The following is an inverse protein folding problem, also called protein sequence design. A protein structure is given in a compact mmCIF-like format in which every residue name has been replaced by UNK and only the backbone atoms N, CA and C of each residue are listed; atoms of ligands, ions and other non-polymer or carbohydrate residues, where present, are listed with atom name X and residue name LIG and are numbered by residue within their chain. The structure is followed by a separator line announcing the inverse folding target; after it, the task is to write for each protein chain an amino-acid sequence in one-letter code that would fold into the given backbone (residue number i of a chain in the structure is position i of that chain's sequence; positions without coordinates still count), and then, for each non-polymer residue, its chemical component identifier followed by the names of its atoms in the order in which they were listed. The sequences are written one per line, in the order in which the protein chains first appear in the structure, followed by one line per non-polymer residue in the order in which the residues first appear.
data_IF_115903722815
#
_entry.id   IF_115903722815
#
_cell.length_a   1.000
_cell.length_b   1.000
_cell.length_c   1.000
_cell.angle_alpha   90.00
_cell.angle_beta   90.00
_cell.angle_gamma   90.00
#
_symmetry.space_group_name_H-M   'P 1'
#
loop_
_entity.id
_entity.type
_entity.pdbx_description
1 polymer ?
#
# COMPACT_ATOMS: atom_id res chain seq x y z
N UNK A 1 11.96 -24.23 -38.49
CA UNK A 1 11.37 -22.66 -38.71
C UNK A 1 10.84 -22.47 -37.07
N UNK A 2 11.82 -22.28 -36.38
CA UNK A 2 11.56 -22.20 -34.98
C UNK A 2 10.48 -21.04 -34.77
N UNK A 3 9.19 -21.19 -34.01
CA UNK A 3 8.29 -20.14 -33.72
C UNK A 3 8.30 -19.94 -31.86
N UNK A 4 9.40 -19.96 -30.74
CA UNK A 4 9.16 -19.58 -29.94
C UNK A 4 9.23 -18.44 -29.78
N UNK A 5 8.59 -17.61 -29.76
CA UNK A 5 7.80 -15.98 -28.93
C UNK A 5 8.01 -16.48 -27.42
N UNK A 6 8.89 -16.11 -26.99
CA UNK A 6 9.46 -16.00 -25.59
C UNK A 6 8.55 -14.97 -25.49
N UNK A 7 7.57 -14.33 -24.72
CA UNK A 7 6.65 -13.29 -24.66
C UNK A 7 7.89 -12.34 -23.91
N UNK A 8 8.22 -11.53 -24.79
CA UNK A 8 9.30 -10.21 -24.08
C UNK A 8 8.12 -9.37 -22.92
N UNK A 9 8.42 -9.92 -22.05
CA UNK A 9 7.99 -8.74 -20.69
C UNK A 9 8.89 -7.87 -20.93
N UNK A 10 8.64 -6.65 -21.58
CA UNK A 10 9.06 -5.44 -21.75
C UNK A 10 9.81 -5.32 -19.70
N UNK A 11 10.51 -4.78 -20.03
CA UNK A 11 11.88 -4.60 -18.95
C UNK A 11 10.95 -3.87 -18.11
N UNK A 12 10.17 -2.80 -18.55
CA UNK A 12 9.41 -1.75 -17.62
C UNK A 12 8.46 -2.75 -16.80
N UNK A 13 7.55 -3.41 -17.29
CA UNK A 13 6.47 -4.67 -16.99
C UNK A 13 6.85 -5.47 -15.75
N UNK A 14 8.49 -5.75 -16.16
CA UNK A 14 9.02 -6.34 -15.16
C UNK A 14 9.41 -5.74 -13.50
N UNK A 15 10.14 -4.72 -13.85
CA UNK A 15 9.85 -3.55 -12.72
C UNK A 15 9.09 -2.96 -11.84
N UNK A 16 7.71 -3.15 -13.02
CA UNK A 16 6.54 -2.76 -11.91
C UNK A 16 5.85 -4.35 -10.98
N UNK A 17 6.04 -5.30 -11.87
CA UNK A 17 5.89 -6.42 -11.30
C UNK A 17 6.49 -6.71 -9.75
N UNK A 18 7.73 -6.50 -10.23
CA UNK A 18 8.90 -6.41 -8.73
C UNK A 18 7.93 -5.63 -7.87
N UNK A 19 8.06 -4.52 -7.94
CA UNK A 19 6.67 -3.53 -7.13
C UNK A 19 6.01 -3.70 -6.26
N UNK A 20 5.27 -4.69 -7.46
CA UNK A 20 3.86 -5.37 -7.20
C UNK A 20 3.62 -6.27 -6.29
N UNK A 21 5.45 -6.94 -6.17
CA UNK A 21 5.14 -8.48 -5.56
C UNK A 21 4.73 -8.55 -3.97
N UNK A 22 3.96 -9.51 -4.06
CA UNK A 22 3.02 -9.60 -2.24
C UNK A 22 4.17 -9.29 -0.97
N UNK A 23 5.22 -10.01 -1.57
CA UNK A 23 6.51 -9.36 -0.49
C UNK A 23 6.83 -7.63 0.34
N UNK A 24 6.01 -6.87 -0.69
CA UNK A 24 6.60 -5.74 0.21
C UNK A 24 5.35 -4.80 0.15
N UNK A 25 4.30 -5.46 -0.36
CA UNK A 25 2.87 -4.89 0.01
C UNK A 25 2.32 -5.01 1.81
N UNK A 26 2.69 -5.96 2.33
CA UNK A 26 2.48 -6.70 3.55
C UNK A 26 3.35 -5.74 4.77
N UNK A 27 4.31 -5.88 4.47
CA UNK A 27 5.54 -4.73 5.37
C UNK A 27 5.56 -3.42 5.32
N UNK A 28 4.89 -2.95 3.71
CA UNK A 28 5.21 -1.43 3.47
C UNK A 28 3.58 -0.93 4.48
N UNK A 29 2.72 -1.85 4.34
CA UNK A 29 1.29 -1.36 5.23
C UNK A 29 1.83 -1.45 7.00
N UNK A 30 2.13 -2.35 7.30
CA UNK A 30 2.66 -2.01 8.94
C UNK A 30 3.78 -1.07 8.72
N UNK A 31 4.50 -0.51 8.32
CA UNK A 31 4.91 0.74 8.32
C UNK A 31 3.86 1.85 8.45
N UNK A 32 2.84 1.81 7.45
CA UNK A 32 2.37 2.96 7.23
C UNK A 32 1.79 3.08 8.49
N UNK A 33 0.82 1.63 8.68
CA UNK A 33 0.48 1.99 10.20
C UNK A 33 1.20 2.46 11.15
N UNK A 34 2.58 2.41 11.43
CA UNK A 34 3.42 2.31 12.51
C UNK A 34 3.28 4.51 12.35
N UNK A 35 3.57 4.64 11.29
CA UNK A 35 3.99 5.90 11.05
C UNK A 35 2.50 6.70 11.38
N UNK A 36 1.67 6.20 11.06
CA UNK A 36 0.47 7.04 12.02
C UNK A 36 0.31 7.21 12.77
N UNK A 37 0.37 5.93 13.68
CA UNK A 37 0.22 5.92 14.91
C UNK A 37 1.26 6.64 15.84
N UNK A 38 2.70 6.72 15.16
CA UNK A 38 3.55 7.65 15.74
C UNK A 38 3.21 9.44 15.74
N UNK A 39 2.58 9.53 14.25
CA UNK A 39 1.93 10.84 14.07
C UNK A 39 0.93 11.37 15.01
N UNK A 40 -0.03 10.15 15.77
CA UNK A 40 -0.87 10.50 16.21
C UNK A 40 -0.35 10.73 17.70
N UNK A 41 0.34 10.05 18.16
CA UNK A 41 1.48 10.51 19.41
C UNK A 41 1.90 11.60 19.32
N UNK A 42 2.40 11.94 18.41
CA UNK A 42 3.50 13.20 18.27
C UNK A 42 2.34 14.62 18.50
N UNK A 43 0.82 14.19 17.60
CA UNK A 43 -0.03 15.23 17.58
C UNK A 43 -0.78 15.11 19.51
N UNK A 44 -0.98 14.08 19.98
CA UNK A 44 -1.20 14.10 20.99
C UNK A 44 -0.39 14.93 22.18
N UNK A 45 1.06 15.21 21.86
CA UNK A 45 1.86 15.12 22.83
C UNK A 45 1.81 17.25 22.70
N UNK A 46 1.58 17.10 21.02
CA UNK A 46 1.82 18.48 20.83
C UNK A 46 0.56 19.30 21.29
N UNK A 47 -0.69 18.84 21.51
CA UNK A 47 -1.74 19.44 21.99
C UNK A 47 -1.69 19.57 23.38
N UNK A 48 -1.45 18.25 24.45
CA UNK A 48 -0.79 19.01 25.86
C UNK A 48 -0.10 19.66 25.77
N UNK A 49 1.02 19.99 24.90
CA UNK A 49 1.55 21.10 25.29
C UNK A 49 1.17 22.74 24.83
N UNK A 50 0.39 22.53 23.88
CA UNK A 50 -0.73 23.53 23.87
C UNK A 50 -1.51 24.12 24.38
N UNK A 51 -2.27 23.45 25.52
CA UNK A 51 -2.89 23.72 26.62
C UNK A 51 -1.82 23.97 27.47
N UNK A 52 -0.83 23.86 27.79
CA UNK A 52 0.20 24.35 28.85
C UNK A 52 0.25 25.23 28.56
N UNK A 53 0.61 25.73 26.95
CA UNK A 53 0.68 27.25 26.50
C UNK A 53 0.34 28.25 26.33
N UNK A 54 -1.55 27.65 26.75
CA UNK A 54 -2.65 28.63 26.93
C UNK A 54 -2.96 29.46 26.01
N UNK A 55 -2.51 28.80 24.63
CA UNK A 55 -2.41 29.94 23.21
C UNK A 55 -3.88 29.23 22.56
N UNK A 56 -4.80 29.74 22.58
CA UNK A 56 -6.37 29.25 21.60
C UNK A 56 -5.26 29.07 20.05
N UNK A 57 -4.97 29.93 19.83
CA UNK A 57 -4.34 29.54 18.26
C UNK A 57 -3.58 28.31 18.03
N UNK A 58 -2.62 28.22 18.78
CA UNK A 58 -1.96 27.01 18.75
C UNK A 58 -2.78 25.41 19.25
N UNK A 59 -3.55 25.81 19.87
CA UNK A 59 -4.45 24.80 20.44
C UNK A 59 -5.26 24.48 18.92
N UNK A 60 -5.99 25.47 18.12
CA UNK A 60 -6.97 25.06 17.45
C UNK A 60 -6.13 24.40 16.07
N UNK A 61 -5.01 25.33 15.89
CA UNK A 61 -3.91 24.53 14.73
C UNK A 61 -3.80 23.03 14.95
N UNK A 62 -3.44 23.05 16.53
CA UNK A 62 -3.10 21.21 16.34
C UNK A 62 -4.25 20.40 16.58
N UNK A 63 -5.11 21.25 16.97
CA UNK A 63 -7.12 20.16 17.10
C UNK A 63 -6.87 19.82 15.39
N UNK A 64 -6.85 21.22 14.12
CA UNK A 64 -7.02 21.10 12.69
C UNK A 64 -5.99 19.78 12.16
N UNK A 65 -5.15 19.70 12.70
CA UNK A 65 -4.13 18.71 12.11
C UNK A 65 -4.36 17.16 13.33
N UNK A 66 -5.00 17.22 14.26
CA UNK A 66 -5.66 15.66 14.55
C UNK A 66 -7.21 15.64 13.33
N UNK A 67 -7.70 16.34 13.13
CA UNK A 67 -8.67 15.66 12.09
C UNK A 67 -8.64 15.41 10.92
N UNK A 68 -7.14 16.69 10.34
CA UNK A 68 -6.73 15.77 8.97
C UNK A 68 -6.70 14.97 9.14
N UNK A 69 -5.43 14.15 10.19
CA UNK A 69 -5.01 13.26 9.95
C UNK A 69 -5.84 12.11 10.58
N UNK A 70 -6.61 12.36 11.22
CA UNK A 70 -8.07 11.12 11.18
C UNK A 70 -8.71 10.95 10.27
N UNK A 71 -9.10 12.14 9.40
CA UNK A 71 -9.48 11.80 7.99
C UNK A 71 -8.57 10.68 6.98
N UNK A 72 -7.25 11.40 7.10
CA UNK A 72 -6.41 10.94 6.27
C UNK A 72 -6.22 9.31 6.23
N UNK A 73 -6.32 9.06 7.84
CA UNK A 73 -5.88 7.18 8.33
C UNK A 73 -7.51 6.90 8.37
N UNK A 74 -8.61 7.14 7.36
CA UNK A 74 -10.05 7.01 7.02
C UNK A 74 -10.08 6.68 6.20
N UNK A 75 -9.62 7.15 5.19
CA UNK A 75 -9.39 7.26 3.56
C UNK A 75 -8.55 6.44 3.60
N UNK A 76 -7.05 6.51 4.24
CA UNK A 76 -6.59 5.25 3.84
C UNK A 76 -6.84 3.77 4.22
N UNK A 77 -7.35 3.55 4.75
CA UNK A 77 -7.88 2.09 5.40
C UNK A 77 -9.16 1.84 4.48
N UNK A 78 -9.94 2.64 4.01
CA UNK A 78 -10.88 2.85 2.81
C UNK A 78 -10.43 2.54 1.91
N UNK A 79 -9.84 2.87 1.41
CA UNK A 79 -8.68 2.76 0.21
C UNK A 79 -8.49 1.24 0.42
N UNK A 80 -8.01 0.98 0.87
CA UNK A 80 -6.73 -0.27 1.37
C UNK A 80 -7.77 -1.58 1.83
N UNK A 81 -8.62 -1.17 2.23
CA UNK A 81 -10.29 -2.04 2.36
C UNK A 81 -11.47 -1.94 1.10
N UNK A 82 -10.83 -1.41 -0.15
CA UNK A 82 -11.49 -1.37 -1.46
C UNK A 82 -10.85 -1.92 -2.22
N UNK A 83 -9.44 -1.84 -2.32
CA UNK A 83 -8.23 -2.48 -2.96
C UNK A 83 -7.92 -4.06 -2.87
N UNK A 84 -7.99 -4.19 -1.25
CA UNK A 84 -7.60 -5.50 -0.87
C UNK A 84 -5.91 -5.36 -0.69
N UNK A 85 -5.01 -6.11 -0.32
CA UNK A 85 -4.26 -6.54 -0.30
C UNK A 85 -4.41 -6.70 -1.61
N UNK A 86 -4.27 -6.33 -3.16
CA UNK A 86 -3.78 -7.09 -4.61
C UNK A 86 -3.58 -7.91 -4.31
N UNK A 87 -4.02 -9.20 -4.00
CA UNK A 87 -3.43 -10.68 -4.18
C UNK A 87 -2.37 -10.40 -5.77
N UNK A 88 -1.29 -10.87 -5.42
CA UNK A 88 -0.35 -11.51 -6.78
C UNK A 88 -1.33 -12.03 -7.59
N UNK A 89 -1.82 -13.09 -7.54
CA UNK A 89 -2.64 -13.80 -8.31
C UNK A 89 -3.28 -13.20 -9.60
N UNK A 90 -4.23 -12.30 -8.75
CA UNK A 90 -4.98 -11.16 -9.47
C UNK A 90 -4.60 -10.43 -10.50
N UNK A 91 -3.20 -9.81 -9.88
CA UNK A 91 -2.23 -8.97 -10.85
C UNK A 91 -1.33 -9.51 -11.88
N UNK A 92 -1.11 -11.28 -11.65
CA UNK A 92 -0.62 -11.83 -12.76
C UNK A 92 -2.04 -12.31 -13.71
N UNK A 93 -2.93 -12.67 -13.07
CA UNK A 93 -4.34 -12.88 -14.00
C UNK A 93 -4.82 -11.65 -14.79
N UNK A 94 -4.85 -10.60 -14.26
CA UNK A 94 -5.15 -9.30 -15.44
C UNK A 94 -3.79 -9.15 -16.23
N UNK A 95 -2.58 -8.79 -16.07
CA UNK A 95 -1.48 -9.00 -16.76
C UNK A 95 -1.54 -10.19 -17.68
N UNK A 96 -2.28 -11.25 -17.88
CA UNK A 96 -2.33 -12.59 -18.78
C UNK A 96 -1.54 -13.52 -18.62
N UNK A 97 -0.61 -13.55 -17.64
CA UNK A 97 0.42 -14.39 -16.81
C UNK A 97 -0.22 -15.51 -16.22
N UNK A 98 -1.77 -15.91 -17.14
CA UNK A 98 -2.20 -17.38 -16.62
C UNK A 98 -1.37 -18.77 -17.50
N UNK A 99 -0.68 -19.59 -16.33
CA UNK A 99 -0.30 -20.79 -16.37
C UNK A 99 -0.85 -21.35 -17.91
N UNK A 100 -0.11 -20.98 -19.23
CA UNK A 100 -0.53 -22.09 -20.07
C UNK A 100 0.80 -23.11 -19.42
N UNK A 101 1.26 -23.37 -18.26
CA UNK A 101 2.63 -24.70 -18.47
C UNK A 101 1.37 -26.06 -17.50
N UNK A 102 0.10 -25.67 -17.67
CA UNK A 102 -0.17 -27.18 -17.04
C UNK A 102 -0.89 -28.15 -18.13
N UNK A 103 -0.37 -28.19 -19.23
CA UNK A 103 -1.00 -28.63 -20.54
C UNK A 103 0.60 -29.18 -21.48
N UNK A 104 1.58 -29.93 -20.88
CA UNK A 104 2.28 -31.38 -21.73
C UNK A 104 3.14 -32.26 -20.68
N UNK A 105 2.70 -32.98 -20.14
CA UNK A 105 3.36 -33.90 -18.75
C UNK A 105 3.33 -35.02 -18.61
N UNK A 106 1.75 -35.39 -19.23
CA UNK A 106 0.91 -36.93 -19.01
C UNK A 106 0.50 -37.16 -20.22
N UNK A 107 1.33 -38.02 -21.34
CA UNK A 107 0.81 -39.26 -22.00
C UNK A 107 2.52 -40.16 -22.47
N UNK A 108 2.36 -41.14 -22.04
CA UNK A 108 3.00 -42.51 -22.26
C UNK A 108 4.60 -42.50 -23.06
#
# INVERSE_FOLDING_TARGET
MDSKTSADVSSSKAVLLGALSSGVNGPTWSALKTVFLLLGLSLAAMLALAFLSTDVMIVGHVLLLIIISGVLFVLLNSFLAQTGLVSVEKQMEELGISLENDAEGKED
#
